data_IF_775019641856
#
_entry.id   IF_775019641856
#
_cell.length_a   1.000
_cell.length_b   1.000
_cell.length_c   1.000
_cell.angle_alpha   90.00
_cell.angle_beta   90.00
_cell.angle_gamma   90.00
#
_symmetry.space_group_name_H-M   'P 1'
#
loop_
_entity.id
_entity.type
_entity.pdbx_description
1 polymer ?
#
# COMPACT_ATOMS: atom_id res chain seq x y z
N UNK A 1 -20.87 14.40 -0.85
CA UNK A 1 -20.83 14.16 0.50
C UNK A 1 -20.14 14.20 1.07
N UNK A 2 -19.62 14.64 1.82
CA UNK A 2 -17.96 15.77 1.81
C UNK A 2 -18.24 14.60 3.52
N UNK A 3 -17.31 13.70 3.81
CA UNK A 3 -17.29 13.32 5.16
C UNK A 3 -16.15 13.96 5.78
N UNK A 4 -16.31 14.66 6.40
CA UNK A 4 -15.49 15.38 7.32
C UNK A 4 -15.33 14.28 8.56
N UNK A 5 -13.77 14.24 8.49
CA UNK A 5 -13.35 13.07 9.82
C UNK A 5 -13.23 13.99 11.07
N UNK A 6 -13.87 13.68 11.89
CA UNK A 6 -13.32 14.62 13.74
C UNK A 6 -12.26 14.23 14.11
N UNK A 7 -10.67 14.73 14.30
CA UNK A 7 -9.50 13.40 15.41
C UNK A 7 -10.12 14.44 16.48
N UNK A 8 -9.97 13.50 17.88
CA UNK A 8 -9.22 14.10 18.94
C UNK A 8 -8.06 13.53 19.18
N UNK A 9 -6.84 14.57 19.34
CA UNK A 9 -5.35 13.89 19.96
C UNK A 9 -5.40 13.96 21.30
N UNK A 10 -5.05 13.11 21.87
CA UNK A 10 -4.39 13.03 23.23
C UNK A 10 -3.44 12.05 23.14
N UNK A 11 -1.91 12.81 24.05
CA UNK A 11 -1.19 12.72 24.36
C UNK A 11 -0.72 11.16 24.64
N UNK A 12 0.75 10.59 24.28
CA UNK A 12 1.44 9.36 24.90
C UNK A 12 1.42 9.37 26.43
N UNK A 13 1.54 8.85 27.11
CA UNK A 13 1.21 8.10 28.59
C UNK A 13 2.57 6.79 28.95
N UNK A 14 3.92 6.91 29.32
CA UNK A 14 4.66 5.68 29.55
C UNK A 14 4.04 5.22 30.70
N UNK A 15 3.97 3.56 30.26
CA UNK A 15 3.83 2.77 31.97
C UNK A 15 4.78 2.52 32.82
N UNK A 16 4.57 2.50 34.64
CA UNK A 16 5.78 2.31 35.22
C UNK A 16 6.52 1.03 34.66
N UNK A 17 6.27 0.34 33.80
CA UNK A 17 7.00 -0.54 33.22
C UNK A 17 8.60 -0.86 32.16
N UNK A 18 8.32 0.67 31.39
CA UNK A 18 9.06 1.69 30.89
C UNK A 18 8.46 0.51 29.19
N UNK A 19 7.51 -0.01 29.24
CA UNK A 19 6.80 -0.65 27.90
C UNK A 19 6.17 0.76 27.68
N UNK A 20 6.04 1.39 25.90
CA UNK A 20 5.81 2.38 25.72
C UNK A 20 4.20 1.93 24.91
N UNK A 21 3.24 1.25 26.08
CA UNK A 21 1.84 0.95 25.81
C UNK A 21 1.21 2.05 25.03
N UNK A 22 0.55 1.91 23.76
CA UNK A 22 -0.28 2.96 23.48
C UNK A 22 -1.43 2.95 24.60
N UNK A 23 -1.86 3.88 24.99
CA UNK A 23 -2.91 3.38 26.13
C UNK A 23 -4.54 3.92 25.14
N UNK A 24 -4.40 4.85 24.07
CA UNK A 24 -5.53 4.76 23.34
C UNK A 24 -5.06 4.81 21.82
N UNK A 25 -5.85 4.38 20.70
CA UNK A 25 -5.73 4.29 19.60
C UNK A 25 -5.56 5.85 18.74
N UNK A 26 -3.99 5.80 18.62
CA UNK A 26 -3.87 7.19 17.86
C UNK A 26 -3.72 6.57 16.51
N UNK A 27 -4.64 7.34 15.53
CA UNK A 27 -4.66 7.56 14.64
C UNK A 27 -3.26 7.13 13.07
N UNK A 28 -3.85 6.71 12.58
CA UNK A 28 -2.20 6.12 11.95
C UNK A 28 -2.87 7.46 10.50
N UNK A 29 -1.77 8.31 10.16
CA UNK A 29 -1.59 8.65 8.77
C UNK A 29 -1.45 7.95 7.60
N UNK A 30 -2.38 8.15 6.86
CA UNK A 30 -2.90 7.89 5.46
C UNK A 30 -1.71 8.52 4.77
N UNK A 31 -1.31 7.32 4.05
CA UNK A 31 0.08 7.63 3.44
C UNK A 31 0.16 6.15 1.79
N UNK A 32 0.57 6.25 0.72
CA UNK A 32 1.13 5.86 -0.12
C UNK A 32 2.71 5.53 0.01
N UNK A 33 3.34 4.53 -0.11
CA UNK A 33 4.70 4.78 0.02
C UNK A 33 5.60 3.78 -1.60
N UNK A 34 6.27 4.47 -1.79
CA UNK A 34 6.80 4.01 -2.99
C UNK A 34 7.83 3.05 -2.39
N UNK A 35 8.07 1.73 -2.66
CA UNK A 35 8.80 0.53 -2.20
C UNK A 35 9.83 0.21 -3.32
N UNK A 36 9.93 0.83 -4.58
CA UNK A 36 10.81 0.04 -5.71
C UNK A 36 12.14 0.02 -5.10
N UNK A 37 12.50 -0.58 -5.59
CA UNK A 37 13.94 -0.95 -4.65
C UNK A 37 14.70 -0.68 -3.76
N UNK A 38 13.01 -0.09 -2.66
CA UNK A 38 13.62 -0.47 -1.76
C UNK A 38 13.84 -1.29 -0.36
N UNK A 39 14.83 -1.36 -0.03
CA UNK A 39 14.72 -2.72 1.24
C UNK A 39 14.05 -2.81 2.27
N UNK A 40 13.28 -4.26 2.18
CA UNK A 40 12.04 -4.49 3.49
C UNK A 40 12.21 -5.86 3.62
N UNK A 41 12.60 -5.82 5.16
CA UNK A 41 12.69 -7.26 5.57
C UNK A 41 11.53 -8.09 6.24
N UNK A 42 11.34 -8.86 5.71
CA UNK A 42 10.57 -10.25 6.47
C UNK A 42 11.33 -11.61 7.45
N UNK A 43 10.82 -11.59 8.61
CA UNK A 43 11.20 -12.06 9.53
C UNK A 43 10.08 -13.41 9.60
N UNK A 44 10.61 -14.36 9.01
CA UNK A 44 9.25 -15.62 9.36
C UNK A 44 8.88 -15.89 8.34
N UNK A 45 9.32 -17.62 7.81
CA UNK A 45 9.10 -17.54 6.78
C UNK A 45 7.45 -18.94 6.35
N UNK A 46 6.29 -18.99 7.52
CA UNK A 46 5.38 -19.61 7.35
C UNK A 46 4.57 -18.88 6.59
N UNK A 47 3.32 -19.47 6.29
CA UNK A 47 1.94 -18.99 5.65
C UNK A 47 1.70 -17.34 5.63
N UNK A 48 2.00 -16.78 6.60
CA UNK A 48 1.78 -15.14 6.63
C UNK A 48 2.56 -14.34 6.62
N UNK A 49 4.37 -15.03 6.65
CA UNK A 49 5.56 -14.47 6.09
C UNK A 49 5.53 -14.31 4.53
N UNK A 50 4.74 -15.54 3.69
CA UNK A 50 4.94 -15.42 2.60
C UNK A 50 3.90 -14.65 1.92
N UNK A 51 2.65 -14.56 2.34
CA UNK A 51 1.84 -13.60 2.20
C UNK A 51 2.03 -11.71 2.26
N UNK A 52 2.72 -11.48 3.27
CA UNK A 52 3.56 -10.22 3.37
C UNK A 52 4.98 -10.12 1.86
N UNK A 53 5.59 -11.31 2.05
CA UNK A 53 6.91 -11.14 1.06
C UNK A 53 6.27 -10.99 -0.17
N UNK A 54 5.10 -11.35 -0.62
CA UNK A 54 4.49 -11.13 -2.06
C UNK A 54 4.01 -10.26 -2.15
N UNK A 55 3.24 -9.59 -1.23
CA UNK A 55 3.06 -7.94 -1.15
C UNK A 55 3.91 -6.80 -1.02
N UNK A 56 5.22 -7.17 -0.83
CA UNK A 56 6.32 -6.38 -0.96
C UNK A 56 6.78 -6.44 -2.67
N UNK A 57 7.36 -7.91 -2.86
CA UNK A 57 7.81 -8.28 -4.11
C UNK A 57 6.67 -7.42 -5.03
N UNK A 58 5.09 -7.61 -4.84
CA UNK A 58 4.65 -7.04 -6.08
C UNK A 58 4.70 -5.17 -5.85
N UNK A 59 4.81 -4.95 -4.98
CA UNK A 59 5.09 -3.06 -4.51
C UNK A 59 6.29 -2.84 -5.22
N UNK A 60 7.36 -3.82 -5.77
CA UNK A 60 8.71 -3.39 -6.24
C UNK A 60 10.10 -3.48 -5.34
N UNK A 61 9.71 -4.06 -4.12
CA UNK A 61 10.68 -3.82 -3.07
C UNK A 61 11.93 -5.00 -3.30
N UNK A 62 12.83 -4.31 -2.42
CA UNK A 62 13.65 -5.32 -2.68
C UNK A 62 13.89 -6.50 -1.17
N UNK A 63 13.41 -7.13 -1.44
CA UNK A 63 13.09 -8.46 -0.35
C UNK A 63 13.88 -8.67 0.45
N UNK A 64 14.51 -8.83 1.95
CA UNK A 64 15.16 -9.38 2.21
C UNK A 64 14.52 -10.70 3.17
N UNK A 65 14.33 -11.97 3.43
CA UNK A 65 13.53 -12.86 3.91
C UNK A 65 15.09 -13.55 4.85
N UNK A 66 14.32 -13.59 6.27
CA UNK A 66 14.87 -14.37 7.32
C UNK A 66 13.77 -15.02 7.85
N UNK A 67 14.45 -16.16 7.71
CA UNK A 67 13.80 -17.57 8.34
C UNK A 67 14.49 -18.81 8.42
N UNK A 68 14.69 -19.54 9.44
CA UNK A 68 15.01 -21.36 9.18
C UNK A 68 14.46 -21.75 8.09
N UNK A 69 13.07 -22.02 8.22
CA UNK A 69 12.13 -22.72 7.57
C UNK A 69 11.69 -21.41 6.45
N UNK A 70 11.64 -21.99 5.37
CA UNK A 70 10.54 -21.65 4.25
C UNK A 70 9.32 -22.38 3.57
N UNK A 71 7.76 -21.49 3.57
CA UNK A 71 7.07 -22.55 2.83
C UNK A 71 7.07 -22.32 1.37
N UNK A 72 6.88 -23.45 0.41
CA UNK A 72 7.49 -23.93 -1.08
C UNK A 72 7.29 -22.56 -2.23
N UNK A 73 5.97 -21.99 -1.48
CA UNK A 73 5.95 -20.61 -2.36
C UNK A 73 6.63 -19.31 -2.15
N UNK A 74 7.22 -19.61 -0.75
CA UNK A 74 8.86 -18.85 -0.95
C UNK A 74 10.11 -19.46 -1.28
N UNK A 75 9.91 -20.47 -1.50
CA UNK A 75 11.11 -21.31 -2.09
C UNK A 75 11.23 -20.75 -3.89
N UNK A 76 10.09 -20.97 -3.94
CA UNK A 76 9.66 -20.65 -6.05
C UNK A 76 9.91 -18.90 -5.83
N UNK A 77 10.18 -18.18 -5.03
CA UNK A 77 9.96 -16.45 -5.31
C UNK A 77 11.44 -16.53 -4.99
N UNK A 78 12.30 -17.02 -4.37
CA UNK A 78 13.50 -17.10 -4.12
C UNK A 78 14.33 -17.70 -5.61
N UNK A 79 13.71 -18.99 -5.98
CA UNK A 79 14.34 -18.89 -6.83
C UNK A 79 14.04 -18.71 -8.20
N UNK A 80 12.90 -17.89 -8.58
CA UNK A 80 12.99 -17.01 -9.73
C UNK A 80 13.48 -15.82 -9.72
N UNK A 81 14.43 -15.64 -8.44
CA UNK A 81 15.08 -14.32 -8.01
C UNK A 81 14.25 -13.08 -7.71
N UNK A 82 13.14 -13.18 -7.20
CA UNK A 82 12.04 -12.20 -6.96
C UNK A 82 12.23 -12.21 -5.10
N UNK A 83 12.57 -12.82 -4.73
CA UNK A 83 13.48 -12.62 -3.62
C UNK A 83 15.27 -13.32 -3.51
N UNK A 84 16.09 -11.79 -4.02
CA UNK A 84 17.06 -12.00 -3.80
C UNK A 84 18.24 -12.29 -2.51
N UNK A 85 17.74 -12.16 -1.30
CA UNK A 85 18.48 -12.43 0.35
C UNK A 85 18.00 -13.41 0.82
N UNK A 86 18.07 -14.26 1.04
CA UNK A 86 17.43 -15.30 2.05
C UNK A 86 18.00 -16.15 3.16
N UNK A 87 18.11 -15.39 4.21
CA UNK A 87 18.93 -15.91 5.22
C UNK A 87 18.24 -16.94 6.02
N UNK A 88 18.66 -18.65 5.66
CA UNK A 88 18.44 -19.46 6.52
C UNK A 88 18.51 -19.45 8.07
N UNK A 89 18.44 -18.64 9.00
CA UNK A 89 18.50 -18.45 10.63
C UNK A 89 17.85 -17.81 11.26
N UNK A 90 17.61 -17.95 11.87
CA UNK A 90 16.96 -16.93 13.06
C UNK A 90 17.76 -15.21 12.94
N UNK A 91 16.65 -14.75 13.05
CA UNK A 91 17.07 -12.93 13.32
C UNK A 91 18.42 -12.61 14.35
N UNK A 92 18.79 -11.56 13.54
CA UNK A 92 19.90 -10.61 13.91
C UNK A 92 19.80 -9.31 14.04
N UNK A 93 20.12 -8.39 14.78
CA UNK A 93 19.75 -6.88 14.52
C UNK A 93 20.18 -6.22 13.40
N UNK A 94 21.75 -6.68 12.95
CA UNK A 94 21.87 -6.25 11.64
C UNK A 94 21.04 -7.12 10.57
N UNK A 95 19.99 -7.69 10.15
CA UNK A 95 19.52 -7.94 9.24
C UNK A 95 18.43 -6.39 8.86
N UNK A 96 18.36 -5.36 9.91
CA UNK A 96 17.36 -4.53 9.66
C UNK A 96 18.56 -3.59 8.35
N UNK A 97 19.64 -3.60 8.69
CA UNK A 97 20.81 -2.33 7.65
C UNK A 97 20.48 -2.35 6.30
N UNK A 98 20.11 -0.93 6.47
CA UNK A 98 19.62 -0.71 5.05
C UNK A 98 18.32 -0.86 4.61
N UNK A 99 17.25 -1.28 5.61
CA UNK A 99 16.09 -1.74 4.91
C UNK A 99 15.17 -0.41 5.54
N UNK A 100 14.47 -0.24 4.96
CA UNK A 100 13.12 0.88 5.25
C UNK A 100 12.09 0.68 6.24
N UNK A 101 11.53 -0.40 5.91
CA UNK A 101 10.95 -1.41 6.80
C UNK A 101 10.88 -2.55 7.19
N UNK A 102 10.41 -3.10 8.44
CA UNK A 102 10.23 -4.74 8.52
C UNK A 102 8.72 -4.58 8.46
N UNK A 103 8.55 -6.53 8.16
CA UNK A 103 7.63 -6.87 8.62
C UNK A 103 7.99 -8.36 9.49
N UNK A 104 7.64 -8.73 11.01
CA UNK A 104 7.75 -9.71 11.25
C UNK A 104 6.61 -10.62 11.65
N UNK A 105 6.47 -11.52 11.26
CA UNK A 105 5.67 -12.72 11.03
C UNK A 105 6.20 -14.03 11.46
N UNK A 106 6.74 -14.33 12.72
CA UNK A 106 7.12 -15.46 13.62
C UNK A 106 5.83 -15.80 14.59
N UNK A 107 6.12 -16.90 14.59
CA UNK A 107 5.18 -17.63 15.47
C UNK A 107 6.04 -16.79 17.41
N UNK A 108 7.49 -16.81 17.62
CA UNK A 108 7.93 -16.66 18.31
C UNK A 108 8.02 -15.25 19.02
N UNK A 109 7.39 -15.17 20.04
CA UNK A 109 6.95 -13.56 20.37
C UNK A 109 8.53 -12.83 20.74
N UNK A 110 9.12 -13.34 21.48
CA UNK A 110 10.40 -12.84 22.06
C UNK A 110 10.93 -12.67 20.67
N UNK A 111 11.37 -13.53 19.76
CA UNK A 111 11.91 -12.62 18.47
C UNK A 111 11.27 -11.36 17.91
N UNK A 112 9.93 -11.31 18.05
CA UNK A 112 8.86 -10.48 17.29
C UNK A 112 9.40 -9.32 18.04
N UNK A 113 9.20 -9.10 19.14
CA UNK A 113 9.44 -7.93 20.57
C UNK A 113 10.79 -7.75 20.31
N UNK A 114 12.04 -8.31 19.82
CA UNK A 114 13.49 -7.98 19.77
C UNK A 114 13.71 -7.37 17.97
N UNK A 115 12.48 -7.67 17.25
CA UNK A 115 12.34 -7.02 15.42
C UNK A 115 11.81 -5.75 15.89
N UNK A 116 11.43 -5.46 16.84
CA UNK A 116 10.11 -4.07 17.20
C UNK A 116 11.12 -3.33 17.78
N UNK A 117 11.81 -3.46 18.75
CA UNK A 117 12.80 -3.14 19.92
C UNK A 117 14.34 -2.10 19.05
N UNK A 118 14.82 -3.28 18.02
CA UNK A 118 15.31 -3.05 16.83
C UNK A 118 15.37 -1.98 16.12
N UNK A 119 13.95 -1.99 15.53
CA UNK A 119 13.15 -1.13 14.29
C UNK A 119 12.96 -0.28 14.95
N UNK A 120 12.31 0.36 16.09
CA UNK A 120 11.96 1.27 16.99
C UNK A 120 13.29 2.22 17.33
N UNK A 121 14.01 1.48 17.74
CA UNK A 121 15.52 2.46 18.04
C UNK A 121 16.24 3.26 17.03
N UNK A 122 16.10 2.36 15.50
CA UNK A 122 16.21 2.73 14.40
C UNK A 122 15.05 3.49 13.83
N UNK A 123 14.23 3.96 14.04
CA UNK A 123 13.21 4.85 13.62
C UNK A 123 12.65 4.16 12.31
N UNK A 124 12.77 3.28 11.94
CA UNK A 124 12.27 2.34 10.46
C UNK A 124 10.44 1.99 11.07
N UNK A 125 9.86 1.71 9.90
CA UNK A 125 9.02 1.54 9.76
C UNK A 125 8.96 -0.52 10.19
N UNK A 126 7.71 -0.15 11.20
CA UNK A 126 7.94 -1.72 11.87
C UNK A 126 6.49 -2.12 12.18
N UNK A 127 6.20 -3.68 11.49
CA UNK A 127 5.00 -3.91 11.54
C UNK A 127 5.07 -5.45 12.20
N UNK A 128 4.68 -5.84 13.14
CA UNK A 128 4.28 -7.29 14.14
C UNK A 128 2.97 -7.83 13.82
N UNK A 129 2.96 -8.91 12.85
CA UNK A 129 1.43 -9.74 12.52
C UNK A 129 0.67 -10.26 13.61
N UNK A 130 -0.12 -9.54 13.61
CA UNK A 130 -1.17 -10.06 14.94
C UNK A 130 -0.83 -9.18 16.63
N UNK A 131 0.27 -8.06 16.57
CA UNK A 131 0.22 -7.49 17.29
C UNK A 131 -0.01 -5.97 17.39
N UNK A 132 -0.60 -5.61 17.86
CA UNK A 132 -0.96 -4.05 16.85
C UNK A 132 -0.08 -2.65 17.84
N UNK A 133 0.34 -3.18 19.42
CA UNK A 133 1.03 -2.26 19.97
C UNK A 133 2.67 -2.17 19.79
N UNK A 134 2.84 -3.19 18.87
CA UNK A 134 4.32 -3.44 18.11
C UNK A 134 4.63 -3.13 16.76
N UNK A 135 3.14 -2.42 16.46
CA UNK A 135 2.93 -1.69 15.26
C UNK A 135 3.32 -0.25 15.19
N UNK A 136 4.29 0.42 14.32
CA UNK A 136 3.97 1.67 14.01
C UNK A 136 3.80 2.35 12.75
N UNK A 137 3.28 1.09 11.94
CA UNK A 137 2.30 1.18 10.67
C UNK A 137 1.65 0.01 10.27
N UNK A 138 0.70 0.40 10.09
CA UNK A 138 -0.72 -0.70 9.48
C UNK A 138 -0.46 -1.69 8.03
N UNK A 139 -0.92 -3.08 7.79
CA UNK A 139 -1.50 -2.78 6.29
C UNK A 139 -2.23 -2.88 6.04
N UNK A 140 -3.34 -1.88 5.32
CA UNK A 140 -4.54 -1.85 4.85
C UNK A 140 -5.33 -2.79 4.38
N UNK A 141 -6.64 -2.88 4.20
CA UNK A 141 -7.44 -3.75 3.27
C UNK A 141 -7.25 -3.14 1.77
N UNK A 142 -6.69 -3.66 0.54
CA UNK A 142 -6.65 -2.52 -0.33
C UNK A 142 -7.18 -3.10 -1.64
N UNK A 143 -7.84 -2.36 -2.65
CA UNK A 143 -8.76 -2.47 -3.36
C UNK A 143 -7.73 -1.98 -4.89
N UNK A 144 -7.02 -2.36 -5.83
CA UNK A 144 -6.37 -1.99 -6.97
C UNK A 144 -6.61 -2.40 -8.49
N UNK A 145 -6.61 -1.39 -9.18
CA UNK A 145 -6.98 -1.45 -10.77
C UNK A 145 -6.37 -0.44 -11.38
N UNK A 146 -5.54 -1.41 -12.05
CA UNK A 146 -3.84 -0.51 -11.95
C UNK A 146 -3.05 0.22 -11.27
N UNK A 147 -3.07 1.73 -11.16
CA UNK A 147 -2.67 2.50 -10.56
C UNK A 147 -3.79 3.19 -9.79
N UNK A 148 -4.89 3.29 -10.07
CA UNK A 148 -6.34 3.33 -9.02
C UNK A 148 -5.94 2.15 -7.73
N UNK A 149 -5.81 2.34 -6.85
CA UNK A 149 -5.65 2.38 -5.41
C UNK A 149 -6.65 2.95 -4.05
N UNK A 150 -7.24 2.00 -3.61
CA UNK A 150 -8.23 2.49 -2.27
C UNK A 150 -7.59 1.57 -1.37
N UNK A 151 -7.24 2.51 0.02
CA UNK A 151 -6.86 2.03 1.24
C UNK A 151 -8.11 1.79 2.31
N UNK A 152 -8.47 0.64 3.03
CA UNK A 152 -9.45 0.65 3.49
C UNK A 152 -8.82 0.79 5.16
N UNK A 153 -8.82 1.07 5.55
CA UNK A 153 -8.28 1.03 7.52
C UNK A 153 -9.07 1.65 8.92
N UNK A 154 -9.27 0.10 9.56
CA UNK A 154 -10.24 0.31 10.75
C UNK A 154 -9.19 0.96 12.32
N UNK A 155 -8.26 1.47 11.81
CA UNK A 155 -6.78 1.58 12.84
C UNK A 155 -6.66 0.34 13.85
N UNK A 156 -7.11 -0.95 12.89
CA UNK A 156 -6.68 -1.79 13.57
C UNK A 156 -7.76 -2.80 14.36
N UNK A 157 -9.33 -1.89 14.58
CA UNK A 157 -10.08 -2.48 15.12
C UNK A 157 -10.70 -3.73 14.96
N UNK A 158 -10.60 -3.77 13.51
CA UNK A 158 -11.66 -4.86 12.90
C UNK A 158 -11.09 -4.88 11.58
N UNK A 159 -9.97 -6.45 10.74
CA UNK A 159 -10.15 -6.65 10.00
C UNK A 159 -11.35 -6.91 9.01
N UNK A 160 -12.16 -7.58 9.35
CA UNK A 160 -13.75 -7.81 8.74
C UNK A 160 -14.05 -6.92 8.09
N UNK A 161 -14.47 -5.92 9.16
CA UNK A 161 -15.13 -4.51 8.70
C UNK A 161 -14.21 -4.08 7.63
N UNK A 162 -12.83 -3.86 7.30
CA UNK A 162 -11.79 -3.35 6.88
C UNK A 162 -11.89 -3.85 5.60
N UNK A 163 -12.23 -5.39 5.26
CA UNK A 163 -12.49 -6.23 3.95
C UNK A 163 -13.81 -5.86 3.44
N UNK A 164 -15.22 -5.77 4.51
CA UNK A 164 -16.31 -5.27 3.83
C UNK A 164 -16.41 -4.54 2.89
N UNK A 165 -15.85 -3.22 3.89
CA UNK A 165 -15.69 -2.11 3.10
C UNK A 165 -15.15 -1.80 2.05
N UNK A 166 -14.00 -2.74 1.82
CA UNK A 166 -13.41 -2.59 0.44
C UNK A 166 -13.93 -3.34 -0.56
N UNK A 167 -14.94 -4.14 -0.36
CA UNK A 167 -15.59 -5.51 -0.73
C UNK A 167 -16.92 -4.42 -1.41
N UNK A 168 -17.47 -3.21 -0.98
CA UNK A 168 -18.41 -2.68 -0.83
C UNK A 168 -17.84 -1.89 -2.46
N UNK A 169 -16.61 -1.27 -1.74
CA UNK A 169 -15.84 0.09 -2.96
C UNK A 169 -15.31 -0.61 -4.25
N UNK A 170 -15.10 -1.70 -4.15
CA UNK A 170 -14.79 -3.04 -5.03
C UNK A 170 -16.20 -3.10 -5.87
N UNK A 171 -17.11 -2.96 -5.90
CA UNK A 171 -18.53 -3.44 -6.33
C UNK A 171 -18.98 -1.97 -7.01
N UNK A 172 -18.13 -0.96 -6.69
CA UNK A 172 -18.90 0.82 -7.10
C UNK A 172 -17.74 0.82 -7.93
N UNK A 173 -16.63 0.61 -7.76
CA UNK A 173 -15.43 1.26 -9.00
C UNK A 173 -14.72 -0.23 -9.51
N UNK A 174 -15.20 -0.35 -10.34
CA UNK A 174 -14.48 -1.14 -11.20
C UNK A 174 -13.26 -0.99 -12.09
N UNK A 175 -12.68 -2.07 -12.76
CA UNK A 175 -11.61 -1.90 -13.75
C UNK A 175 -11.81 -0.73 -14.70
N UNK A 176 -12.72 -0.34 -15.36
CA UNK A 176 -13.02 0.98 -16.33
C UNK A 176 -12.17 2.36 -15.10
N UNK A 177 -12.09 2.25 -13.84
CA UNK A 177 -11.75 3.63 -13.59
C UNK A 177 -10.26 3.17 -13.39
N UNK A 178 -9.75 2.17 -13.09
CA UNK A 178 -7.92 2.13 -13.61
C UNK A 178 -7.78 2.51 -15.07
N UNK A 179 -8.63 2.03 -16.04
CA UNK A 179 -8.40 2.12 -17.24
C UNK A 179 -8.35 4.08 -17.59
N UNK A 180 -9.46 4.37 -16.84
CA UNK A 180 -9.37 6.11 -17.03
C UNK A 180 -8.11 6.91 -16.46
N UNK A 181 -7.56 6.12 -15.33
CA UNK A 181 -6.90 6.47 -14.92
C UNK A 181 -5.15 6.34 -15.46
N UNK A 182 -5.20 5.37 -16.32
CA UNK A 182 -4.17 4.89 -17.46
C UNK A 182 -3.91 6.28 -18.52
N UNK A 183 -5.21 6.24 -19.15
CA UNK A 183 -5.29 7.42 -20.03
C UNK A 183 -5.26 8.75 -19.38
N UNK A 184 -5.80 8.93 -18.24
CA UNK A 184 -5.41 10.34 -17.54
C UNK A 184 -3.84 10.47 -17.36
N UNK A 185 -3.04 9.96 -17.23
CA UNK A 185 -1.71 9.92 -17.31
C UNK A 185 -0.93 10.16 -18.31
N UNK A 186 -1.39 9.00 -19.51
CA UNK A 186 -0.89 9.26 -20.49
C UNK A 186 -1.07 10.92 -21.28
N UNK A 187 -2.30 11.15 -20.79
CA UNK A 187 -2.75 12.98 -21.70
C UNK A 187 -2.27 13.75 -20.68
N UNK A 188 -1.61 13.42 -19.66
CA UNK A 188 -1.10 14.50 -18.38
C UNK A 188 -0.24 15.84 -19.16
N UNK A 189 0.60 15.92 -19.97
CA UNK A 189 1.40 16.49 -20.66
C UNK A 189 1.10 17.41 -21.91
N UNK A 190 0.03 16.91 -22.44
CA UNK A 190 -1.29 17.49 -23.06
C UNK A 190 -1.46 18.22 -22.84
N UNK A 191 -2.34 18.23 -21.40
CA UNK A 191 -3.13 18.43 -20.60
C UNK A 191 -2.66 20.20 -19.95
N UNK A 192 -1.55 19.78 -19.60
CA UNK A 192 -0.55 20.87 -18.66
C UNK A 192 0.00 21.88 -20.26
N UNK A 193 -0.04 21.50 -21.54
CA UNK A 193 0.22 22.23 -22.52
C UNK A 193 -0.79 23.13 -22.67
N UNK A 194 -2.24 22.76 -22.82
CA UNK A 194 -3.40 23.01 -23.43
C UNK A 194 -3.77 24.20 -22.47
N UNK A 195 -4.21 23.91 -21.01
CA UNK A 195 -4.45 23.87 -19.43
C UNK A 195 -3.81 24.97 -19.17
N UNK A 196 -3.16 26.39 -19.02
CA UNK A 196 -1.87 26.62 -18.36
C UNK A 196 -1.78 26.56 -16.56
N UNK A 197 -3.07 26.96 -15.81
CA UNK A 197 -3.31 26.51 -14.62
C UNK A 197 -3.79 25.36 -14.02
N UNK A 198 -4.30 25.09 -12.72
CA UNK A 198 -4.57 24.23 -12.43
C UNK A 198 -6.14 24.01 -12.61
N UNK A 199 -6.25 24.95 -12.13
CA UNK A 199 -8.30 25.09 -11.93
C UNK A 199 -8.80 24.63 -13.22
N UNK A 200 -8.20 25.58 -14.51
CA UNK A 200 -8.40 24.71 -15.87
C UNK A 200 -8.27 23.48 -15.83
N UNK A 201 -7.27 22.60 -15.62
CA UNK A 201 -7.01 21.50 -15.62
C UNK A 201 -8.37 20.36 -15.15
N UNK A 202 -8.09 20.91 -13.66
CA UNK A 202 -9.19 20.25 -13.04
C UNK A 202 -10.96 20.39 -13.83
N UNK A 203 -11.34 21.73 -14.24
CA UNK A 203 -12.56 21.88 -14.74
C UNK A 203 -12.56 21.07 -16.32
N UNK A 204 -11.53 20.72 -17.27
CA UNK A 204 -11.75 19.88 -18.16
C UNK A 204 -11.60 18.14 -17.35
N UNK A 205 -10.80 17.53 -17.06
CA UNK A 205 -11.26 16.83 -16.10
C UNK A 205 -12.49 16.45 -15.33
N UNK A 206 -12.86 17.39 -14.94
CA UNK A 206 -14.40 17.38 -14.35
C UNK A 206 -15.78 17.28 -15.28
N UNK A 207 -15.04 18.10 -16.48
CA UNK A 207 -16.16 18.33 -17.95
C UNK A 207 -16.12 16.52 -18.18
N UNK A 208 -14.48 15.69 -18.33
CA UNK A 208 -14.85 14.56 -19.12
C UNK A 208 -15.61 13.63 -18.08
N UNK A 209 -15.23 13.50 -16.74
CA UNK A 209 -15.86 12.48 -15.67
C UNK A 209 -18.02 13.20 -15.89
N UNK A 210 -17.76 14.11 -16.66
CA UNK A 210 -19.65 14.19 -16.63
C UNK A 210 -19.93 13.86 -17.77
N UNK A 211 -19.30 13.15 -18.69
CA UNK A 211 -19.62 12.48 -19.60
C UNK A 211 -19.82 10.99 -19.48
N UNK A 212 -20.34 10.41 -20.45
CA UNK A 212 -20.73 8.46 -20.82
C UNK A 212 -18.79 8.04 -20.85
N UNK A 213 -18.05 8.43 -20.55
CA UNK A 213 -16.93 7.80 -20.69
C UNK A 213 -16.49 7.08 -19.67
N UNK A 214 -16.91 6.80 -18.50
CA UNK A 214 -16.72 5.71 -17.25
C UNK A 214 -17.68 4.29 -18.21
N UNK A 215 -18.91 4.60 -18.98
CA UNK A 215 -19.78 3.52 -19.05
C UNK A 215 -19.17 2.95 -20.56
N UNK A 216 -18.25 3.99 -21.14
CA UNK A 216 -18.09 3.50 -22.34
C UNK A 216 -16.53 2.47 -22.08
N UNK A 217 -15.76 2.85 -21.30
CA UNK A 217 -14.91 1.93 -20.54
C UNK A 217 -15.40 0.80 -19.85
N UNK A 218 -16.64 0.74 -19.23
CA UNK A 218 -17.22 -0.46 -18.34
C UNK A 218 -17.80 -1.23 -19.39
N UNK A 219 -17.85 -0.88 -21.12
CA UNK A 219 -18.87 -1.70 -22.53
C UNK A 219 -17.55 -2.44 -22.70
N UNK A 220 -16.28 -1.78 -22.93
CA UNK A 220 -15.04 -1.99 -23.90
C UNK A 220 -15.13 -0.85 -25.27
N UNK A 221 -15.55 0.19 -25.02
CA UNK A 221 -15.67 1.56 -26.23
C UNK A 221 -14.61 2.41 -25.89
N UNK A 222 -13.27 1.31 -25.91
CA UNK A 222 -12.40 2.18 -25.82
C UNK A 222 -11.86 3.54 -26.60
N UNK A 223 -12.43 3.04 -28.13
CA UNK A 223 -12.44 3.97 -29.12
C UNK A 223 -12.88 5.45 -28.55
N UNK A 224 -14.05 5.13 -28.80
CA UNK A 224 -14.90 5.99 -27.86
C UNK A 224 -14.60 6.61 -26.48
N UNK A 225 -14.32 6.17 -25.94
CA UNK A 225 -13.64 7.23 -25.02
C UNK A 225 -13.00 7.50 -25.18
N UNK A 226 -11.68 6.94 -26.03
CA UNK A 226 -10.22 8.50 -26.33
C UNK A 226 -10.74 9.48 -27.33
N UNK A 227 -11.90 9.37 -28.06
CA UNK A 227 -12.62 10.59 -28.75
C UNK A 227 -13.12 11.63 -27.46
N UNK A 228 -13.74 11.28 -26.59
CA UNK A 228 -13.83 12.33 -25.24
C UNK A 228 -13.36 12.47 -25.02
N UNK A 229 -11.31 11.72 -24.58
CA UNK A 229 -10.60 12.46 -23.93
C UNK A 229 -9.96 14.14 -25.04
N UNK A 230 -10.09 13.08 -26.43
CA UNK A 230 -8.95 13.99 -27.07
C UNK A 230 -10.45 15.88 -27.63
N UNK A 231 -11.64 15.55 -27.16
CA UNK A 231 -12.53 16.55 -27.41
C UNK A 231 -12.31 17.18 -25.84
N UNK A 232 -12.39 16.92 -24.78
CA UNK A 232 -12.41 17.49 -23.48
C UNK A 232 -10.79 17.96 -22.83
N UNK A 233 -9.44 16.76 -23.25
CA UNK A 233 -8.31 16.84 -22.79
C UNK A 233 -7.26 17.65 -23.86
N UNK A 234 -7.95 16.99 -24.83
CA UNK A 234 -7.28 17.34 -26.43
C UNK A 234 -6.25 16.09 -26.30
N UNK A 235 -5.50 15.94 -27.73
CA UNK A 235 -5.27 14.94 -28.33
C UNK A 235 -3.42 14.37 -27.26
N UNK A 236 -3.77 12.88 -26.81
CA UNK A 236 -3.01 12.57 -26.68
C UNK A 236 -1.37 12.66 -26.83
N UNK A 237 -0.33 13.12 -26.57
CA UNK A 237 1.34 13.20 -27.04
C UNK A 237 1.80 11.82 -27.72
N UNK A 238 2.05 11.90 -29.44
CA UNK A 238 2.54 10.87 -29.68
C UNK A 238 3.77 10.07 -29.24
N UNK A 239 3.57 8.81 -29.05
CA UNK A 239 4.31 8.02 -28.60
C UNK A 239 5.71 7.84 -28.80
#
# INVERSE_FOLDING_TARGET
MVFMVFYLYRARMASPDGENVRAEPVPFYPAFIDLTGRRCLVVGGGPVGTEKAEKLVDAGADVRLVSPEITPRLAELVAAGAIREHHRRGYRSHDLEGCLLVIAATDDAAVNRRVWADGESRRMLVNVVDVPHLCNFIVPSIMRHGDLAVAVSTGGASPVVARRVRQIVEREIGPEWGELVAILRETRDGLKRRFADMPSRAAAVEALLGSDIVERLATGDRDGALDLVARHLGPAAPA
#
